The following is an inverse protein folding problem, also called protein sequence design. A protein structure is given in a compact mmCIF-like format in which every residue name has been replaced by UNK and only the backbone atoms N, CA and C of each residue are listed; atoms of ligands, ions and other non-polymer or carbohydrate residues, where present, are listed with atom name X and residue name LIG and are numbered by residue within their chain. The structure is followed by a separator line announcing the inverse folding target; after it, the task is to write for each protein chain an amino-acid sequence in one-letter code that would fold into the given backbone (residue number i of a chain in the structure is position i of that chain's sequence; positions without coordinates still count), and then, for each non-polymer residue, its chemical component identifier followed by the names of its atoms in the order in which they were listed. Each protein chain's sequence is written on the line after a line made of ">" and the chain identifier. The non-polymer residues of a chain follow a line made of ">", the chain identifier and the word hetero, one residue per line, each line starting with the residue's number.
data_IF_231266922327
#
_entry.id   IF_231266922327
#
_cell.length_a   1.000
_cell.length_b   1.000
_cell.length_c   1.000
_cell.angle_alpha   90.00
_cell.angle_beta   90.00
_cell.angle_gamma   90.00
#
_symmetry.space_group_name_H-M   'P 1'
#
loop_
_entity.id
_entity.type
_entity.pdbx_description
1 polymer ?
#
# COMPACT_ATOMS: atom_id res chain seq x y z
N UNK A 1 25.69 -6.09 21.10
CA UNK A 1 25.64 -6.90 21.09
C UNK A 1 24.16 -7.39 20.46
N UNK A 2 23.38 -6.60 20.87
CA UNK A 2 21.74 -6.87 20.07
C UNK A 2 21.35 -6.55 18.70
N UNK A 3 22.17 -5.35 18.24
CA UNK A 3 22.00 -5.79 16.79
C UNK A 3 23.09 -6.96 16.07
N UNK A 4 23.91 -7.21 16.54
CA UNK A 4 24.39 -7.96 16.01
C UNK A 4 23.90 -9.37 15.83
N UNK A 5 23.63 -10.30 17.08
CA UNK A 5 22.73 -11.16 17.33
C UNK A 5 20.98 -10.83 16.29
N UNK A 6 21.17 -10.14 16.24
CA UNK A 6 19.59 -9.65 15.38
C UNK A 6 19.73 -10.14 13.63
N UNK A 7 21.19 -9.66 13.47
CA UNK A 7 21.66 -10.07 11.79
C UNK A 7 21.79 -11.33 11.77
N UNK A 8 22.90 -11.71 12.95
CA UNK A 8 23.14 -13.44 12.83
C UNK A 8 21.42 -14.16 12.59
N UNK A 9 20.69 -13.88 13.42
CA UNK A 9 19.01 -14.43 13.59
C UNK A 9 18.51 -13.85 12.21
N UNK A 10 18.77 -13.41 11.19
CA UNK A 10 17.52 -12.43 10.15
C UNK A 10 16.26 -11.82 10.82
N UNK A 11 16.72 -11.45 12.23
CA UNK A 11 15.73 -10.44 13.06
C UNK A 11 15.76 -8.91 12.62
N UNK A 12 14.62 -7.92 12.43
CA UNK A 12 15.24 -6.88 12.31
C UNK A 12 15.39 -6.49 13.99
N UNK A 13 16.44 -5.33 13.94
CA UNK A 13 16.78 -4.73 15.20
C UNK A 13 15.48 -3.83 15.83
N UNK A 14 15.00 -4.46 17.72
CA UNK A 14 14.27 -3.63 18.24
C UNK A 14 13.97 -1.78 17.53
N UNK A 15 15.35 -1.15 18.01
CA UNK A 15 15.73 0.08 17.45
C UNK A 15 14.85 0.78 15.91
N UNK A 16 15.22 0.00 14.76
CA UNK A 16 14.84 -0.31 13.42
C UNK A 16 12.85 -0.47 13.71
N UNK A 17 12.58 -1.91 14.35
CA UNK A 17 11.62 -1.83 14.19
C UNK A 17 10.55 -1.03 14.92
N UNK A 18 11.10 -0.59 16.12
CA UNK A 18 10.46 1.06 17.15
C UNK A 18 10.48 2.63 15.71
N UNK A 19 10.87 2.72 15.23
CA UNK A 19 10.95 3.66 14.44
C UNK A 19 10.11 3.15 12.66
N UNK A 20 10.03 2.20 12.66
CA UNK A 20 10.07 1.49 11.34
C UNK A 20 8.18 0.95 11.36
N UNK A 21 8.02 0.37 10.65
CA UNK A 21 6.25 -0.13 10.35
C UNK A 21 6.14 -1.43 10.86
N UNK A 22 5.10 -1.91 11.26
CA UNK A 22 4.75 -3.11 11.91
C UNK A 22 5.19 -4.05 10.43
N UNK A 23 5.93 -5.39 11.04
CA UNK A 23 6.21 -6.09 9.51
C UNK A 23 6.66 -7.28 10.46
N UNK A 24 6.44 -8.19 10.05
CA UNK A 24 6.74 -9.87 10.49
C UNK A 24 7.77 -10.40 9.60
N UNK A 25 8.31 -9.63 8.76
CA UNK A 25 9.37 -10.44 7.73
C UNK A 25 10.86 -10.60 8.30
N UNK A 26 11.57 -11.42 7.94
CA UNK A 26 13.03 -11.25 8.14
C UNK A 26 13.59 -10.15 7.63
N UNK A 27 15.44 -10.15 8.49
CA UNK A 27 15.70 -8.66 7.87
C UNK A 27 15.76 -8.84 6.49
N UNK A 28 16.19 -9.63 5.98
CA UNK A 28 16.56 -9.31 4.29
C UNK A 28 15.48 -8.98 3.62
N UNK A 29 14.22 -9.73 3.84
CA UNK A 29 12.87 -8.89 3.00
C UNK A 29 12.10 -7.93 3.79
N UNK A 30 12.91 -7.73 4.80
CA UNK A 30 12.52 -6.03 5.87
C UNK A 30 12.85 -5.00 5.03
N UNK A 31 14.72 -5.56 4.64
CA UNK A 31 15.50 -4.53 3.68
C UNK A 31 15.01 -4.09 2.60
N UNK A 32 14.53 -4.91 1.91
CA UNK A 32 14.12 -4.87 0.28
C UNK A 32 12.68 -4.48 0.50
N UNK A 33 12.10 -4.33 1.49
CA UNK A 33 10.67 -3.86 1.80
C UNK A 33 10.85 -2.42 2.00
N UNK A 34 11.88 -1.49 3.13
CA UNK A 34 12.50 -0.90 3.33
C UNK A 34 12.66 0.11 2.62
N UNK A 35 13.61 0.18 1.36
CA UNK A 35 14.08 0.38 0.35
C UNK A 35 13.02 0.41 -0.97
N UNK A 36 12.15 -0.39 -0.90
CA UNK A 36 11.02 -0.65 -2.34
C UNK A 36 10.13 0.77 -1.55
N UNK A 37 9.96 1.00 -0.01
CA UNK A 37 8.82 2.24 0.83
C UNK A 37 10.10 3.70 -0.14
N UNK A 38 10.83 3.54 0.29
CA UNK A 38 12.22 4.99 0.32
C UNK A 38 11.83 5.47 -1.21
N UNK A 39 11.70 4.16 -2.21
CA UNK A 39 12.32 4.66 -3.79
C UNK A 39 10.90 5.01 -4.15
N UNK A 40 9.59 4.01 -3.48
CA UNK A 40 8.24 4.79 -3.56
C UNK A 40 8.13 6.52 -3.07
N UNK A 41 8.26 6.98 -2.04
CA UNK A 41 7.85 8.22 -1.51
C UNK A 41 8.97 9.13 -2.14
N UNK A 42 10.20 8.16 -2.36
CA UNK A 42 11.33 9.65 -3.52
C UNK A 42 10.95 9.86 -4.59
N UNK A 43 10.63 8.73 -5.40
CA UNK A 43 9.70 9.32 -6.97
C UNK A 43 8.26 9.88 -6.56
N UNK A 44 7.33 9.72 -6.03
CA UNK A 44 6.33 10.67 -5.70
C UNK A 44 6.72 12.27 -5.34
N UNK A 45 7.90 12.21 -4.69
CA UNK A 45 8.65 14.01 -3.78
C UNK A 45 9.27 14.19 -5.14
N UNK A 46 10.11 13.93 -6.03
CA UNK A 46 10.56 14.01 -7.28
C UNK A 46 9.85 14.30 -8.61
N UNK A 47 8.74 13.26 -8.69
CA UNK A 47 7.94 13.64 -10.11
C UNK A 47 7.00 13.70 -9.90
N UNK A 48 6.32 13.86 -8.80
CA UNK A 48 5.02 14.58 -8.28
C UNK A 48 4.07 13.50 -8.25
N UNK A 49 3.17 13.24 -8.28
CA UNK A 49 1.48 12.85 -7.67
C UNK A 49 1.84 11.58 -8.92
N UNK A 50 1.56 10.09 -8.16
CA UNK A 50 1.53 9.11 -8.83
C UNK A 50 -0.07 8.58 -9.55
N UNK A 51 0.18 7.58 -10.73
CA UNK A 51 -0.97 7.20 -11.17
C UNK A 51 -1.59 6.13 -10.22
N UNK A 52 -0.75 5.47 -9.43
CA UNK A 52 -1.09 4.63 -8.18
C UNK A 52 -0.36 4.58 -7.52
N UNK A 53 -0.68 4.64 -6.17
CA UNK A 53 -0.11 4.73 -4.42
C UNK A 53 0.03 3.27 -4.07
N UNK A 54 0.76 2.52 -3.80
CA UNK A 54 1.09 1.61 -2.74
C UNK A 54 0.65 2.47 -1.73
N UNK A 55 -0.59 1.59 -1.60
CA UNK A 55 -1.23 1.61 0.10
C UNK A 55 -0.63 1.08 1.20
N UNK A 56 -0.40 -0.15 1.07
CA UNK A 56 0.43 -1.23 2.57
C UNK A 56 1.69 -0.20 1.96
N UNK A 57 2.29 0.30 1.50
CA UNK A 57 3.62 0.86 1.42
C UNK A 57 3.78 2.53 2.56
N UNK A 58 2.40 2.76 2.99
CA UNK A 58 2.61 4.23 3.83
C UNK A 58 2.52 3.27 5.16
N UNK A 59 3.04 4.27 6.19
CA UNK A 59 3.36 4.29 7.82
C UNK A 59 2.00 4.10 8.13
N UNK A 60 0.93 5.24 7.16
CA UNK A 60 0.28 5.73 8.25
C UNK A 60 -0.91 5.88 7.04
N UNK A 61 -1.75 4.70 6.62
CA UNK A 61 -2.36 4.65 5.12
C UNK A 61 -3.88 5.40 5.63
N UNK A 62 -4.25 5.67 6.93
CA UNK A 62 -5.73 6.63 7.49
C UNK A 62 -5.31 7.90 7.25
N UNK A 63 -3.88 8.47 7.24
CA UNK A 63 -3.93 10.07 6.94
C UNK A 63 -3.86 10.23 5.00
N UNK A 64 -3.19 9.30 4.25
CA UNK A 64 -3.43 9.34 3.07
C UNK A 64 -4.91 9.25 3.18
N UNK A 65 -6.09 8.77 3.12
CA UNK A 65 -6.95 8.29 2.98
C UNK A 65 -7.99 9.92 3.29
N UNK A 66 -7.75 10.31 4.39
CA UNK A 66 -7.72 11.29 4.72
C UNK A 66 -7.67 12.76 4.09
N UNK A 67 -7.06 12.97 3.38
CA UNK A 67 -6.22 13.46 2.19
C UNK A 67 -6.95 13.72 1.04
N UNK A 68 -7.27 12.26 0.76
CA UNK A 68 -8.29 12.33 -0.55
C UNK A 68 -9.72 12.97 -0.43
N UNK A 69 -9.93 12.15 0.82
CA UNK A 69 -11.66 12.73 1.37
C UNK A 69 -11.48 14.59 0.79
N UNK A 70 -10.37 15.23 1.42
CA UNK A 70 -10.07 16.87 1.52
C UNK A 70 -10.21 16.94 0.35
N UNK A 71 -9.19 16.39 -0.58
CA UNK A 71 -8.95 16.84 -1.78
C UNK A 71 -10.26 17.22 -2.63
N UNK A 72 -11.09 15.64 -2.42
CA UNK A 72 -12.41 15.73 -3.15
C UNK A 72 -13.50 16.65 -2.28
N UNK A 73 -13.36 16.98 -1.05
CA UNK A 73 -14.54 18.36 -0.36
C UNK A 73 -14.02 18.70 -0.94
N UNK A 74 -12.92 19.88 -1.00
CA UNK A 74 -12.18 20.86 -1.72
C UNK A 74 -12.98 20.95 -2.84
N UNK A 75 -12.67 20.45 -3.90
CA UNK A 75 -13.05 19.89 -5.70
C UNK A 75 -14.25 20.38 -5.63
N UNK A 76 -15.51 20.03 -4.74
CA UNK A 76 -17.12 19.79 -4.85
C UNK A 76 -17.60 20.96 -3.86
N UNK A 77 -16.68 21.39 -2.96
CA UNK A 77 -17.41 22.16 -1.82
C UNK A 77 -18.18 21.31 -0.94
N UNK A 78 -18.32 20.38 -0.34
CA UNK A 78 -18.78 19.34 0.11
C UNK A 78 -17.67 19.23 1.53
N UNK A 79 -19.19 19.11 2.64
CA UNK A 79 -18.42 19.05 4.12
C UNK A 79 -17.78 17.74 4.35
N UNK A 80 -16.53 17.88 4.60
CA UNK A 80 -15.64 16.40 4.86
C UNK A 80 -16.20 15.06 5.52
N UNK A 81 -17.02 15.46 6.84
CA UNK A 81 -17.13 14.44 7.51
C UNK A 81 -18.26 13.87 6.78
N UNK A 82 -19.26 14.40 5.70
CA UNK A 82 -20.39 13.77 5.20
C UNK A 82 -19.97 12.52 3.58
N UNK A 83 -18.65 12.87 3.60
CA UNK A 83 -17.44 11.66 2.58
C UNK A 83 -17.85 10.37 3.15
N UNK A 84 -18.26 9.41 2.64
CA UNK A 84 -16.88 7.60 2.79
C UNK A 84 -16.58 7.77 1.55
N UNK A 85 -15.57 7.18 1.59
CA UNK A 85 -14.94 6.40 0.70
C UNK A 85 -15.46 5.29 0.13
N UNK A 86 -15.58 4.85 -0.96
CA UNK A 86 -15.91 3.48 -1.60
C UNK A 86 -14.41 2.70 -2.17
N UNK A 87 -14.61 1.58 -2.12
CA UNK A 87 -13.13 0.69 -2.86
C UNK A 87 -14.35 -0.08 -4.00
N UNK A 88 -13.59 0.23 -5.79
CA UNK A 88 -13.95 -0.43 -6.82
C UNK A 88 -12.50 -1.29 -6.67
N UNK A 89 -12.72 -2.64 -7.71
CA UNK A 89 -11.61 -3.31 -7.92
C UNK A 89 -11.51 -3.14 -9.33
N UNK A 90 -10.22 -3.03 -9.68
CA UNK A 90 -9.90 -2.35 -11.30
C UNK A 90 -9.61 -4.06 -12.02
N UNK A 91 -10.08 -3.71 -13.20
CA UNK A 91 -10.23 -4.81 -14.14
C UNK A 91 -8.68 -4.88 -14.99
N UNK A 92 -8.13 -3.98 -14.72
CA UNK A 92 -6.46 -3.73 -15.00
C UNK A 92 -5.62 -3.88 -13.62
N UNK A 93 -4.32 -3.62 -14.00
CA UNK A 93 -3.31 -3.81 -13.21
C UNK A 93 -2.65 -2.63 -13.02
N UNK A 94 -1.63 -2.04 -12.13
CA UNK A 94 -1.29 -0.61 -12.06
C UNK A 94 -0.43 -0.18 -13.09
N UNK A 95 0.60 -1.35 -13.43
CA UNK A 95 1.33 -0.66 -15.03
C UNK A 95 0.60 -0.23 -16.24
N UNK A 96 -0.63 -0.72 -16.43
CA UNK A 96 -1.74 -0.76 -17.19
C UNK A 96 -2.72 0.80 -17.44
N UNK A 97 -2.45 1.04 -16.18
CA UNK A 97 -3.22 2.39 -15.47
C UNK A 97 -2.06 3.70 -15.88
N UNK A 98 -3.20 4.25 -17.39
CA UNK A 98 -1.97 5.60 -17.98
C UNK A 98 -2.55 6.84 -17.75
N UNK A 99 -3.42 7.13 -16.65
CA UNK A 99 -4.35 8.39 -16.00
C UNK A 99 -4.50 8.21 -15.36
N UNK A 100 -4.88 9.21 -14.37
CA UNK A 100 -5.13 9.15 -12.71
C UNK A 100 -6.61 9.05 -13.12
N UNK A 101 -7.60 8.92 -11.97
CA UNK A 101 -9.05 8.76 -11.98
C UNK A 101 -9.54 10.36 -12.37
N UNK A 102 -10.99 10.22 -12.28
CA UNK A 102 -11.57 12.04 -12.33
C UNK A 102 -11.28 12.10 -11.07
N UNK A 103 -12.08 11.23 -10.15
CA UNK A 103 -12.57 11.21 -8.78
C UNK A 103 -11.58 10.42 -7.92
N UNK A 104 -10.53 10.06 -6.89
CA UNK A 104 -10.46 9.39 -6.09
C UNK A 104 -8.84 9.22 -6.50
N UNK A 105 -8.38 8.02 -5.99
CA UNK A 105 -7.43 7.31 -6.55
C UNK A 105 -7.46 6.18 -6.64
N UNK A 106 -6.30 5.27 -7.30
CA UNK A 106 -5.60 4.39 -7.61
C UNK A 106 -4.84 3.67 -6.93
N UNK A 107 -5.51 2.27 -6.31
CA UNK A 107 -4.28 1.97 -5.23
C UNK A 107 -4.03 0.30 -5.14
N UNK A 108 -2.62 0.15 -4.91
CA UNK A 108 -2.11 -1.13 -4.84
C UNK A 108 -1.54 -1.56 -3.61
N UNK A 109 -0.85 -2.93 -3.90
CA UNK A 109 -0.42 -3.78 -2.66
C UNK A 109 -1.07 -4.02 -1.30
N UNK A 110 -2.65 -4.28 -2.53
CA UNK A 110 -3.31 -4.77 -1.08
C UNK A 110 -3.20 -6.52 -1.63
N UNK A 111 -3.49 -7.45 -0.40
CA UNK A 111 -3.69 -8.91 -0.57
C UNK A 111 -4.68 -9.67 0.29
N UNK A 112 -5.51 -10.70 -0.19
CA UNK A 112 -6.44 -11.30 0.21
C UNK A 112 -6.15 -12.87 0.91
N UNK A 113 -6.29 -13.04 2.15
CA UNK A 113 -6.24 -14.29 3.19
C UNK A 113 -7.05 -14.81 2.48
N UNK A 114 -6.90 -16.36 2.60
CA UNK A 114 -8.00 -16.97 2.77
C UNK A 114 -9.12 -17.22 0.93
N UNK A 115 -9.18 -16.20 0.39
CA UNK A 115 -9.59 -16.56 -1.11
C UNK A 115 -8.72 -15.58 -2.07
N UNK A 116 -8.95 -15.70 -3.23
CA UNK A 116 -8.38 -14.82 -4.77
C UNK A 116 -9.04 -13.97 -5.13
N UNK A 117 -8.11 -13.22 -5.66
CA UNK A 117 -9.57 -12.43 -6.46
C UNK A 117 -9.06 -12.44 -8.36
N UNK A 118 -10.16 -13.36 -8.88
CA UNK A 118 -10.08 -13.44 -10.03
C UNK A 118 -10.12 -12.05 -11.16
N UNK A 119 -9.26 -11.32 -11.40
CA UNK A 119 -9.63 -10.01 -12.02
C UNK A 119 -10.55 -10.46 -13.20
N UNK A 120 -10.16 -11.52 -14.08
CA UNK A 120 -10.92 -11.50 -15.42
C UNK A 120 -12.80 -12.12 -15.79
N UNK A 121 -12.94 -12.52 -14.19
CA UNK A 121 -14.49 -12.74 -13.93
C UNK A 121 -14.65 -12.01 -13.04
N UNK A 122 -14.06 -10.91 -12.42
CA UNK A 122 -14.50 -9.61 -11.34
C UNK A 122 -15.29 -10.32 -10.80
N UNK A 123 -14.66 -11.56 -10.15
CA UNK A 123 -15.29 -12.39 -8.53
C UNK A 123 -13.78 -12.88 -7.91
N UNK A 124 -14.36 -13.07 -6.66
CA UNK A 124 -13.39 -13.97 -5.63
C UNK A 124 -13.60 -15.40 -6.15
N UNK A 125 -12.48 -15.84 -5.47
CA UNK A 125 -12.70 -17.38 -6.02
C UNK A 125 -11.68 -18.10 -4.98
N UNK A 126 -11.73 -19.45 -4.55
CA UNK A 126 -11.29 -20.05 -3.73
C UNK A 126 -9.58 -19.78 -4.25
N UNK A 127 -8.71 -19.55 -3.31
CA UNK A 127 -6.92 -19.77 -3.97
C UNK A 127 -6.77 -20.95 -4.03
N UNK A 128 -4.80 -20.85 -5.05
CA UNK A 128 -5.11 -22.00 -5.17
C UNK A 128 -4.16 -22.85 -4.25
N UNK A 129 -3.91 -23.95 -4.38
CA UNK A 129 -3.39 -24.79 -2.85
C UNK A 129 -1.86 -24.08 -3.41
N UNK A 130 -1.78 -23.93 -2.23
CA UNK A 130 -0.08 -23.83 -2.05
C UNK A 130 0.16 -21.69 -1.34
N UNK A 131 -1.26 -21.36 -2.31
CA UNK A 131 -1.11 -19.57 -2.07
C UNK A 131 -1.82 -19.12 -0.53
N UNK A 132 -0.73 -18.45 0.18
CA UNK A 132 -1.09 -18.09 1.05
C UNK A 132 -2.45 -16.22 0.83
N UNK A 133 -1.79 -15.43 0.08
CA UNK A 133 -2.82 -14.06 -0.53
C UNK A 133 -2.78 -14.39 -1.93
#
# INVERSE_FOLDING_TARGET
>A
ETMYNCFMFQKVPPDWESAGYPCLKPLASWTEDFFARIDFMGTWLLEGPQISYWLSGFFFPQGFMTAVKQTYSRKYKIAVDTLMVGCELMKVGEKDMKKPPEDGVYIHGLFMEGARFDRKKMKIVESSPGELF
#
